data_IF_380276009961
#
_entry.id   IF_380276009961
#
_cell.length_a   1.000
_cell.length_b   1.000
_cell.length_c   1.000
_cell.angle_alpha   90.00
_cell.angle_beta   90.00
_cell.angle_gamma   90.00
#
_symmetry.space_group_name_H-M   'P 1'
#
loop_
_entity.id
_entity.type
_entity.pdbx_description
1 polymer ?
#
# COMPACT_ATOMS: atom_id res chain seq x y z
N UNK A 1 -12.23 -10.92 -28.07
CA UNK A 1 -12.01 -10.77 -26.78
C UNK A 1 -12.70 -10.82 -25.86
N UNK A 2 -13.49 -11.86 -25.11
CA UNK A 2 -14.01 -11.67 -24.26
C UNK A 2 -14.31 -11.21 -22.75
N UNK A 3 -15.05 -9.97 -23.11
CA UNK A 3 -14.20 -9.03 -22.11
C UNK A 3 -15.78 -9.65 -20.59
N UNK A 4 -15.39 -9.90 -19.96
CA UNK A 4 -16.08 -9.68 -18.18
C UNK A 4 -16.28 -8.93 -17.54
N UNK A 5 -17.32 -8.48 -16.97
CA UNK A 5 -17.76 -7.78 -15.84
C UNK A 5 -18.15 -7.51 -15.09
N UNK A 6 -17.83 -7.03 -13.76
CA UNK A 6 -18.10 -6.99 -12.19
C UNK A 6 -18.48 -5.52 -12.17
N UNK A 7 -19.62 -5.66 -11.67
CA UNK A 7 -20.59 -4.47 -11.10
C UNK A 7 -20.48 -3.78 -9.63
N UNK A 8 -19.58 -2.76 -9.23
CA UNK A 8 -19.41 -2.44 -8.25
C UNK A 8 -20.95 -2.04 -7.75
N UNK A 9 -21.70 -1.76 -7.77
CA UNK A 9 -23.29 -1.39 -8.12
C UNK A 9 -24.55 -2.22 -7.79
N UNK A 10 -25.20 -2.31 -7.41
CA UNK A 10 -25.80 -1.27 -6.13
C UNK A 10 -24.51 -1.99 -5.20
N UNK A 11 -24.02 -0.97 -4.66
CA UNK A 11 -23.56 -1.24 -2.77
C UNK A 11 -24.27 -2.20 -1.95
N UNK A 12 -25.71 -1.89 -2.22
CA UNK A 12 -26.49 -2.48 -1.31
C UNK A 12 -26.47 -4.48 -1.09
N UNK A 13 -25.90 -4.98 -2.30
CA UNK A 13 -25.02 -6.47 -2.52
C UNK A 13 -24.28 -6.64 -1.62
N UNK A 14 -23.55 -5.79 -0.90
CA UNK A 14 -22.81 -6.00 -0.21
C UNK A 14 -22.66 -5.64 1.61
N UNK A 15 -24.27 -5.65 1.66
CA UNK A 15 -24.62 -5.30 3.30
C UNK A 15 -24.68 -6.30 4.24
N UNK A 16 -25.46 -7.54 3.28
CA UNK A 16 -25.64 -8.35 4.40
C UNK A 16 -24.76 -9.84 4.23
N UNK A 17 -24.05 -9.95 3.53
CA UNK A 17 -22.60 -10.68 3.42
C UNK A 17 -21.81 -10.28 4.94
N UNK A 18 -21.24 -11.40 5.54
CA UNK A 18 -20.11 -11.26 6.80
C UNK A 18 -18.79 -12.42 5.83
N UNK A 19 -18.05 -11.69 5.28
CA UNK A 19 -16.79 -12.17 4.70
C UNK A 19 -15.83 -12.38 5.92
N UNK A 20 -15.46 -13.53 6.14
CA UNK A 20 -13.63 -13.49 6.86
C UNK A 20 -12.59 -12.62 6.70
N UNK A 21 -11.99 -11.97 7.43
CA UNK A 21 -10.84 -12.53 7.36
C UNK A 21 -9.37 -12.67 8.06
N UNK A 22 -8.57 -13.32 7.60
CA UNK A 22 -7.15 -13.98 8.58
C UNK A 22 -6.59 -12.77 8.57
N UNK A 23 -6.00 -12.86 9.76
CA UNK A 23 -5.10 -11.67 10.39
C UNK A 23 -4.17 -11.39 9.15
N UNK A 24 -3.41 -10.76 8.54
CA UNK A 24 -1.87 -10.98 7.92
C UNK A 24 -1.23 -11.14 8.73
N UNK A 25 -0.19 -12.33 8.74
CA UNK A 25 0.80 -12.54 9.09
C UNK A 25 2.17 -12.62 8.58
N UNK A 26 3.80 -12.12 8.60
CA UNK A 26 4.64 -11.60 8.29
C UNK A 26 4.91 -12.90 7.86
N UNK A 27 5.18 -13.45 6.23
CA UNK A 27 6.27 -14.80 6.24
C UNK A 27 7.77 -14.43 5.68
N UNK A 28 8.25 -13.17 5.51
CA UNK A 28 9.34 -12.80 4.42
C UNK A 28 9.16 -11.42 4.80
N UNK A 29 10.81 -10.80 4.46
CA UNK A 29 10.86 -9.42 4.37
C UNK A 29 11.72 -9.34 3.24
N UNK A 30 11.87 -8.16 2.91
CA UNK A 30 13.04 -7.70 2.09
C UNK A 30 12.85 -5.98 2.01
N UNK A 31 14.43 -5.37 1.60
CA UNK A 31 14.53 -3.53 2.16
C UNK A 31 15.52 -3.13 0.70
N UNK A 32 14.85 -2.32 0.51
CA UNK A 32 15.72 -1.18 -0.40
C UNK A 32 16.65 -0.34 0.23
N UNK A 33 18.08 -0.37 -0.07
CA UNK A 33 18.82 0.38 0.32
C UNK A 33 18.90 2.40 0.31
N UNK A 34 19.69 3.03 0.30
CA UNK A 34 19.51 4.53 0.08
C UNK A 34 19.83 4.53 -1.54
N UNK A 35 20.07 3.62 -2.06
CA UNK A 35 20.97 3.69 -3.66
C UNK A 35 19.69 2.50 -4.19
N UNK A 36 18.78 2.28 -3.46
CA UNK A 36 17.42 1.38 -4.09
C UNK A 36 17.82 0.10 -4.49
N UNK A 37 18.73 -0.33 -4.22
CA UNK A 37 18.88 -1.56 -4.33
C UNK A 37 18.70 -2.87 -3.52
N UNK A 38 18.24 -3.91 -4.03
CA UNK A 38 17.20 -4.68 -3.41
C UNK A 38 18.14 -6.19 -2.28
N UNK A 39 17.74 -6.10 -0.97
CA UNK A 39 18.80 -6.98 -0.02
C UNK A 39 17.39 -7.74 0.58
N UNK A 40 17.87 -8.93 0.53
CA UNK A 40 16.62 -9.53 1.67
C UNK A 40 17.08 -9.08 3.11
N UNK A 41 16.08 -9.44 3.86
CA UNK A 41 15.92 -9.18 5.32
C UNK A 41 15.50 -7.27 5.13
N UNK A 42 16.19 -7.30 6.56
CA UNK A 42 15.70 -5.85 7.53
C UNK A 42 16.57 -4.76 7.66
N UNK A 43 17.36 -4.90 6.42
CA UNK A 43 18.12 -3.91 6.93
C UNK A 43 17.99 -2.09 6.65
N UNK A 44 16.99 -2.06 6.18
CA UNK A 44 16.62 -0.54 5.77
C UNK A 44 14.79 -0.11 7.15
N UNK A 45 15.24 -1.39 8.10
CA UNK A 45 13.71 -1.29 8.81
C UNK A 45 14.04 0.28 9.57
N UNK A 46 12.79 0.77 9.82
CA UNK A 46 12.68 2.28 11.33
C UNK A 46 12.12 1.68 12.42
N UNK A 47 12.57 2.78 13.37
CA UNK A 47 11.58 2.79 14.13
C UNK A 47 10.89 4.08 14.76
N UNK A 48 9.82 3.94 15.26
CA UNK A 48 9.33 5.62 15.19
C UNK A 48 10.17 6.18 16.57
N UNK A 49 9.76 7.31 16.12
CA UNK A 49 10.18 8.27 17.30
C UNK A 49 9.37 9.65 16.92
N UNK A 50 8.73 10.26 17.57
CA UNK A 50 7.94 11.61 17.33
C UNK A 50 8.82 12.48 16.73
N UNK A 51 8.17 13.25 15.79
CA UNK A 51 9.01 14.24 15.40
C UNK A 51 8.76 15.39 16.41
N UNK A 52 9.76 16.68 16.35
CA UNK A 52 9.21 17.71 17.36
C UNK A 52 8.25 18.99 16.79
N UNK A 53 7.48 19.39 17.62
CA UNK A 53 6.36 20.07 17.18
C UNK A 53 6.81 21.50 17.96
N UNK A 54 6.58 22.54 16.75
CA UNK A 54 5.68 22.43 15.84
C UNK A 54 7.03 21.78 15.05
N UNK A 55 6.50 21.06 13.97
CA UNK A 55 7.59 20.17 12.53
C UNK A 55 7.37 21.28 11.02
N UNK A 56 8.49 21.75 10.77
CA UNK A 56 8.45 22.59 9.31
C UNK A 56 8.84 21.10 8.03
N UNK A 57 7.54 20.86 7.58
CA UNK A 57 7.92 19.66 6.05
C UNK A 57 8.29 20.61 4.49
N UNK A 58 8.46 21.95 5.15
CA UNK A 58 9.26 22.43 4.07
C UNK A 58 11.43 22.39 3.42
N UNK A 59 11.42 22.23 4.73
CA UNK A 59 12.70 21.90 5.08
C UNK A 59 13.65 20.94 4.16
N UNK A 60 14.50 21.36 3.36
CA UNK A 60 15.58 20.33 2.44
C UNK A 60 14.07 20.27 1.21
N UNK A 61 13.52 20.36 0.94
CA UNK A 61 13.08 20.18 -0.31
C UNK A 61 13.62 20.87 -1.66
N UNK A 62 14.46 20.88 -2.10
CA UNK A 62 15.53 21.47 -2.93
C UNK A 62 16.39 20.88 -2.97
N UNK A 63 17.41 20.11 -1.64
CA UNK A 63 17.97 18.72 -1.81
C UNK A 63 17.58 17.37 -1.38
N UNK A 64 15.79 17.04 -1.79
CA UNK A 64 15.71 16.11 -1.81
C UNK A 64 15.68 15.17 -2.69
N UNK A 65 16.53 13.75 -2.25
CA UNK A 65 16.72 12.74 -2.82
C UNK A 65 15.33 11.50 -3.06
N UNK A 66 14.82 12.66 -4.70
CA UNK A 66 13.67 11.42 -4.95
C UNK A 66 14.33 10.19 -6.20
N UNK A 67 13.58 9.14 -5.56
CA UNK A 67 13.17 8.02 -6.67
C UNK A 67 12.59 7.79 -7.92
N UNK A 68 13.26 7.68 -9.01
CA UNK A 68 12.53 7.66 -10.03
C UNK A 68 11.59 6.12 -10.36
N UNK A 69 10.57 6.60 -9.83
CA UNK A 69 9.83 5.30 -10.03
C UNK A 69 8.86 5.27 -11.29
N UNK A 70 9.52 5.50 -12.26
CA UNK A 70 8.84 5.22 -13.67
C UNK A 70 9.22 4.53 -14.07
N UNK A 71 10.42 3.33 -13.72
CA UNK A 71 10.58 1.94 -14.39
C UNK A 71 9.34 0.91 -14.01
N UNK A 72 9.48 -0.04 -14.39
CA UNK A 72 8.37 -0.99 -14.34
C UNK A 72 8.81 -1.87 -13.51
N UNK A 73 8.93 -2.44 -11.77
CA UNK A 73 9.38 -3.23 -11.01
C UNK A 73 8.97 -4.31 -11.00
N UNK A 74 8.03 -4.38 -11.64
CA UNK A 74 6.47 -5.65 -12.13
C UNK A 74 6.58 -6.08 -10.31
N UNK A 75 6.36 -7.37 -10.22
CA UNK A 75 6.67 -8.44 -9.20
C UNK A 75 7.84 -8.75 -8.51
N UNK A 76 8.82 -8.38 -9.26
CA UNK A 76 10.76 -9.37 -8.88
C UNK A 76 11.09 -8.87 -7.68
N UNK A 77 11.03 -8.53 -7.24
CA UNK A 77 11.51 -8.50 -5.31
C UNK A 77 10.59 -9.09 -4.95
N UNK A 78 8.85 -9.02 -4.83
CA UNK A 78 8.39 -9.84 -4.38
C UNK A 78 8.65 -11.50 -4.44
N UNK A 79 8.53 -11.87 -5.84
CA UNK A 79 8.75 -12.76 -6.46
C UNK A 79 10.41 -13.57 -6.08
N UNK A 80 11.39 -12.56 -6.02
CA UNK A 80 12.72 -13.17 -5.72
C UNK A 80 12.68 -13.25 -3.64
N UNK A 81 11.94 -12.86 -2.96
CA UNK A 81 11.48 -13.08 -1.76
C UNK A 81 10.53 -14.04 -1.22
N UNK A 82 9.88 -14.28 -2.26
CA UNK A 82 8.79 -15.81 -1.97
C UNK A 82 9.57 -16.48 -2.26
N UNK A 83 10.39 -16.94 -3.20
CA UNK A 83 11.42 -17.81 -3.89
C UNK A 83 12.62 -18.16 -2.57
N UNK A 84 13.15 -17.03 -2.41
CA UNK A 84 14.12 -17.28 -1.14
C UNK A 84 13.44 -17.87 -0.06
N UNK A 85 12.66 -17.64 0.48
CA UNK A 85 11.44 -18.36 1.35
C UNK A 85 11.24 -19.63 1.04
N UNK A 86 10.96 -20.09 -0.46
CA UNK A 86 10.47 -21.58 -0.42
C UNK A 86 11.98 -22.15 -0.43
N UNK A 87 13.27 -21.89 -0.85
CA UNK A 87 14.09 -22.10 -0.98
C UNK A 87 14.55 -23.13 0.61
N UNK A 88 14.58 -21.49 1.47
CA UNK A 88 15.05 -21.89 2.90
C UNK A 88 14.07 -23.02 3.45
N UNK A 89 12.72 -22.89 3.35
CA UNK A 89 11.27 -23.83 3.88
C UNK A 89 11.41 -25.12 3.18
N UNK A 90 11.84 -25.14 2.51
CA UNK A 90 11.65 -26.36 1.51
C UNK A 90 10.21 -26.93 0.90
N UNK A 91 8.98 -25.83 0.94
CA UNK A 91 7.64 -25.39 0.89
C UNK A 91 6.96 -24.77 0.19
N UNK A 92 6.61 -24.70 -0.73
CA UNK A 92 6.06 -23.63 -1.74
C UNK A 92 5.16 -22.86 -0.76
N UNK A 93 4.79 -21.41 -0.87
CA UNK A 93 4.06 -20.45 -0.63
C UNK A 93 2.96 -20.63 -1.44
N UNK A 94 1.45 -21.62 -0.48
CA UNK A 94 0.73 -21.45 -1.38
C UNK A 94 -0.21 -20.37 -1.13
N UNK A 95 -1.21 -19.91 -1.71
CA UNK A 95 -1.64 -18.82 -2.18
C UNK A 95 -2.23 -19.06 -3.71
N UNK A 96 -3.65 -18.27 -3.48
CA UNK A 96 -4.68 -17.91 -4.72
C UNK A 96 -4.30 -17.07 -5.30
N UNK A 97 -3.69 -15.68 -4.81
CA UNK A 97 -3.43 -14.49 -5.64
C UNK A 97 -2.26 -14.17 -5.09
N UNK A 98 -1.50 -13.65 -5.65
CA UNK A 98 0.22 -12.96 -5.37
C UNK A 98 0.12 -11.40 -6.15
N UNK A 99 0.13 -10.55 -5.08
CA UNK A 99 0.63 -8.93 -6.14
C UNK A 99 1.21 -7.96 -5.00
N UNK A 100 1.18 -7.11 -5.00
CA UNK A 100 1.70 -5.76 -4.07
C UNK A 100 0.17 -5.50 -3.36
N UNK A 101 0.54 -5.27 -1.97
CA UNK A 101 -0.43 -3.75 -1.63
C UNK A 101 -1.22 -2.98 -2.25
N UNK A 102 -0.53 -2.37 -2.90
CA UNK A 102 -1.40 -1.15 -3.77
C UNK A 102 -2.38 -1.33 -4.30
N UNK A 103 -2.63 -2.42 -4.90
CA UNK A 103 -3.24 -3.49 -5.85
C UNK A 103 -4.63 -3.78 -5.04
N UNK A 104 -4.18 -4.31 -3.67
CA UNK A 104 -5.35 -4.78 -3.12
C UNK A 104 -6.21 -3.51 -2.45
N UNK A 105 -5.28 -2.63 -2.12
CA UNK A 105 -6.01 -1.22 -1.64
C UNK A 105 -6.68 -0.57 -2.78
N UNK A 106 -6.82 -0.64 -4.25
CA UNK A 106 -7.43 0.07 -5.16
C UNK A 106 -8.74 -0.95 -5.46
N UNK A 107 -8.78 -2.42 -4.97
CA UNK A 107 -10.15 -3.34 -5.20
C UNK A 107 -10.34 -3.15 -3.83
N UNK A 108 -9.51 -2.98 -2.23
CA UNK A 108 -10.35 -2.89 -1.20
C UNK A 108 -11.39 -1.30 -0.83
N UNK A 109 -10.74 -0.65 -1.65
CA UNK A 109 -11.34 1.14 -1.72
C UNK A 109 -12.58 1.12 -2.97
N UNK A 110 -12.22 0.45 -3.83
CA UNK A 110 -13.40 0.47 -5.11
C UNK A 110 -14.92 0.91 -4.70
N UNK A 111 -15.61 0.47 -3.95
CA UNK A 111 -17.23 0.68 -3.50
C UNK A 111 -17.06 2.47 -3.25
N UNK A 112 -16.16 2.74 -2.70
CA UNK A 112 -16.06 4.55 -2.68
C UNK A 112 -15.02 4.82 -2.87
N UNK A 113 -14.41 4.78 -3.40
CA UNK A 113 -13.64 5.47 -4.08
C UNK A 113 -14.16 5.46 -5.91
N UNK A 114 -14.64 6.46 -6.03
CA UNK A 114 -15.34 7.08 -7.27
C UNK A 114 -14.79 7.50 -7.92
N UNK A 115 -13.88 8.40 -7.66
CA UNK A 115 -12.89 9.47 -8.17
C UNK A 115 -11.64 8.82 -9.22
N UNK A 116 -10.92 8.14 -8.02
CA UNK A 116 -9.57 7.04 -9.11
C UNK A 116 -10.46 5.94 -9.95
N UNK A 117 -9.24 6.15 -10.83
CA UNK A 117 -8.97 4.64 -11.65
C UNK A 117 -8.22 3.90 -11.11
N UNK A 118 -8.06 2.72 -12.10
CA UNK A 118 -6.62 1.91 -11.89
C UNK A 118 -6.87 1.02 -13.48
N UNK A 119 -5.82 0.30 -13.41
CA UNK A 119 -5.49 -0.45 -14.77
C UNK A 119 -4.56 -1.73 -13.67
N UNK A 120 -4.45 -3.01 -13.79
CA UNK A 120 -3.69 -3.80 -13.49
C UNK A 120 -3.48 -5.30 -14.74
N UNK A 121 -2.48 -5.55 -14.73
CA UNK A 121 -1.94 -6.99 -15.46
C UNK A 121 -2.35 -7.83 -14.40
N UNK A 122 -2.25 -9.00 -15.12
CA UNK A 122 -2.91 -10.41 -14.42
C UNK A 122 -2.10 -11.82 -15.31
N UNK A 123 -1.60 -12.51 -14.65
CA UNK A 123 -1.48 -14.11 -15.26
C UNK A 123 -2.08 -14.99 -14.47
N UNK A 124 -2.24 -16.17 -14.64
CA UNK A 124 -2.33 -17.49 -14.02
C UNK A 124 -0.78 -18.36 -13.84
N UNK A 125 -0.42 -18.36 -12.77
CA UNK A 125 0.60 -19.70 -13.61
C UNK A 125 0.54 -20.23 -11.74
N UNK A 126 0.98 -21.72 -12.28
CA UNK A 126 0.37 -22.39 -11.64
C UNK A 126 -0.86 -22.69 -10.72
N UNK A 127 -1.92 -22.39 -10.85
CA UNK A 127 -3.07 -22.32 -10.36
C UNK A 127 -2.87 -20.76 -9.82
N UNK A 128 -2.02 -20.38 -9.26
CA UNK A 128 -2.51 -18.68 -8.53
C UNK A 128 -2.08 -17.97 -9.65
N UNK A 129 -3.36 -16.29 -9.29
CA UNK A 129 -2.94 -15.03 -9.86
C UNK A 129 -1.92 -14.33 -9.81
N UNK A 130 -1.56 -14.16 -10.60
CA UNK A 130 -0.42 -13.16 -10.23
C UNK A 130 -0.74 -12.05 -10.78
N UNK A 131 -0.32 -10.33 -9.73
CA UNK A 131 -1.40 -9.33 -10.56
C UNK A 131 -0.50 -8.38 -9.98
N UNK A 132 0.26 -7.27 -11.01
CA UNK A 132 0.75 -6.11 -10.78
C UNK A 132 0.08 -4.90 -11.22
N UNK A 133 0.28 -3.90 -11.05
CA UNK A 133 0.10 -2.35 -11.51
C UNK A 133 0.37 -2.21 -13.12
N UNK A 134 -0.60 -2.15 -13.33
CA UNK A 134 -0.02 -1.51 -15.33
C UNK A 134 0.77 0.03 -15.24
N UNK A 135 2.14 -0.17 -15.46
CA UNK A 135 3.03 0.95 -15.17
C UNK A 135 2.81 1.97 -16.11
N UNK A 136 2.53 1.84 -17.08
CA UNK A 136 1.97 3.10 -18.78
C UNK A 136 0.74 3.20 -18.33
N UNK A 137 -0.10 3.02 -17.53
CA UNK A 137 -1.25 3.84 -17.22
C UNK A 137 -0.96 4.49 -15.43
N UNK A 138 0.04 3.62 -14.87
CA UNK A 138 0.57 4.66 -14.24
C UNK A 138 1.42 5.95 -14.55
N UNK A 139 1.93 5.37 -15.34
CA UNK A 139 2.71 6.67 -15.73
C UNK A 139 2.27 7.88 -16.48
N UNK A 140 1.12 7.59 -17.04
CA UNK A 140 -0.20 8.39 -17.97
C UNK A 140 -0.67 9.28 -16.92
N UNK A 141 -1.11 8.63 -15.41
CA UNK A 141 -1.92 9.34 -14.49
C UNK A 141 -1.02 10.37 -13.61
N UNK A 142 0.10 9.86 -13.52
CA UNK A 142 0.99 10.86 -12.61
C UNK A 142 1.52 12.04 -13.73
N UNK A 143 1.90 11.88 -15.10
CA UNK A 143 1.57 13.02 -15.83
C UNK A 143 1.16 14.08 -15.92
N UNK A 144 -0.52 13.57 -16.02
CA UNK A 144 -2.23 14.09 -16.03
C UNK A 144 -1.96 15.04 -14.87
N UNK A 145 -1.50 14.10 -13.20
CA UNK A 145 -1.51 15.09 -12.03
C UNK A 145 -0.60 16.19 -12.36
N UNK A 146 0.56 15.75 -12.70
CA UNK A 146 1.32 16.77 -12.54
C UNK A 146 1.06 17.88 -13.35
N UNK A 147 0.35 17.92 -14.55
CA UNK A 147 0.11 18.82 -15.46
C UNK A 147 -1.31 19.73 -15.15
N UNK A 148 -1.74 19.30 -13.69
CA UNK A 148 -2.83 20.04 -13.47
C UNK A 148 -2.71 21.08 -12.79
N UNK A 149 -3.45 22.28 -13.16
CA UNK A 149 -3.00 23.71 -12.76
C UNK A 149 -3.64 23.73 -11.11
N UNK A 150 -2.79 23.99 -10.63
CA UNK A 150 -2.99 24.15 -8.38
C UNK A 150 -4.26 25.73 -8.67
N UNK A 151 -4.70 25.72 -7.25
CA UNK A 151 -5.56 26.91 -7.48
C UNK A 151 -4.07 27.84 -6.98
N UNK A 152 -4.53 28.93 -6.91
CA UNK A 152 -3.35 30.48 -6.24
C UNK A 152 -3.55 30.30 -4.82
N UNK A 153 -2.23 30.03 -4.35
CA UNK A 153 -1.68 30.08 -3.05
C UNK A 153 -2.01 28.79 -2.45
N UNK A 154 -2.18 27.82 -2.89
CA UNK A 154 -1.50 26.55 -3.52
C UNK A 154 -0.32 26.37 -3.16
N UNK A 155 0.36 25.04 -2.52
CA UNK A 155 1.18 24.43 -2.07
C UNK A 155 1.55 23.76 -3.86
N UNK A 156 2.89 23.29 -4.79
CA UNK A 156 2.70 22.69 -5.70
C UNK A 156 2.61 20.82 -4.91
N UNK A 157 2.30 20.32 -6.40
CA UNK A 157 1.80 19.15 -6.14
C UNK A 157 3.28 17.91 -5.18
N UNK A 158 4.60 18.44 -5.99
CA UNK A 158 5.52 18.02 -5.85
C UNK A 158 5.99 18.32 -4.29
N UNK A 159 5.84 19.81 -3.50
CA UNK A 159 6.05 20.02 -2.58
C UNK A 159 4.86 19.06 -1.76
N UNK A 160 3.88 18.71 -1.79
CA UNK A 160 2.59 18.34 -0.82
C UNK A 160 2.94 16.60 -0.69
N UNK A 161 3.58 16.33 -2.26
CA UNK A 161 3.97 14.78 -1.55
C UNK A 161 5.23 14.73 -0.59
N UNK A 162 6.20 15.69 -1.49
CA UNK A 162 7.69 15.66 -0.17
C UNK A 162 7.61 15.68 1.20
N UNK A 163 6.25 16.83 1.58
CA UNK A 163 5.82 17.04 3.07
C UNK A 163 5.56 15.11 3.76
N UNK A 164 4.87 14.36 3.07
CA UNK A 164 5.02 12.56 3.39
C UNK A 164 5.99 12.38 3.83
N UNK A 165 7.19 12.14 2.83
CA UNK A 165 8.75 12.00 3.03
C UNK A 165 9.62 12.74 4.32
N UNK A 166 9.17 13.90 3.98
CA UNK A 166 9.52 14.65 5.09
C UNK A 166 9.23 14.12 6.69
N UNK A 167 7.60 13.91 6.80
CA UNK A 167 7.31 13.95 7.94
C UNK A 167 7.79 12.40 8.44
N UNK A 168 7.93 11.31 7.62
CA UNK A 168 8.14 9.86 7.95
C UNK A 168 9.87 10.31 8.57
N UNK A 169 10.90 11.01 7.57
CA UNK A 169 12.20 11.33 8.22
C UNK A 169 12.71 11.81 9.56
N UNK A 170 11.22 12.99 9.71
CA UNK A 170 11.39 13.90 11.37
C UNK A 170 11.01 12.61 12.21
N UNK A 171 9.98 11.41 11.78
CA UNK A 171 9.47 10.63 12.81
C UNK A 171 9.65 9.42 13.22
N UNK A 172 11.03 9.10 12.75
CA UNK A 172 12.00 7.68 13.03
C UNK A 172 13.41 8.15 13.02
N UNK A 173 13.37 7.01 13.21
CA UNK A 173 15.05 6.81 13.76
C UNK A 173 15.57 5.45 13.00
N UNK A 174 17.06 5.38 12.63
CA UNK A 174 17.60 3.94 11.99
C UNK A 174 17.52 2.67 12.99
N UNK A 175 17.60 2.88 14.17
CA UNK A 175 17.15 1.88 15.51
C UNK A 175 17.05 2.45 16.53
N UNK A 176 16.42 1.51 17.39
CA UNK A 176 15.75 1.61 19.16
C UNK A 176 16.43 2.99 19.05
N UNK A 177 15.27 3.63 20.32
CA UNK A 177 15.89 5.01 20.86
C UNK A 177 17.11 4.62 21.34
N UNK A 178 16.95 3.49 22.52
CA UNK A 178 18.14 3.89 23.75
C UNK A 178 19.63 3.41 23.28
N UNK A 179 20.43 2.71 21.74
CA UNK A 179 21.14 2.86 21.00
C UNK A 179 21.75 4.12 20.31
N UNK A 180 20.47 5.23 20.14
CA UNK A 180 20.22 6.22 19.08
C UNK A 180 21.03 7.21 19.99
N UNK A 181 22.08 7.60 19.30
CA UNK A 181 23.11 9.04 19.92
C UNK A 181 22.04 10.17 19.71
N UNK A 182 22.26 10.69 20.58
CA UNK A 182 21.39 12.39 21.11
C UNK A 182 21.31 12.96 19.94
N UNK A 183 22.21 13.11 19.12
CA UNK A 183 22.84 14.20 18.02
C UNK A 183 22.05 13.69 16.68
N UNK A 184 22.08 12.25 16.55
CA UNK A 184 21.23 12.13 15.44
C UNK A 184 19.63 12.38 15.29
N UNK A 185 19.23 12.31 16.78
CA UNK A 185 17.68 12.61 16.85
C UNK A 185 17.63 13.95 17.02
N UNK A 186 18.25 14.60 17.32
CA UNK A 186 18.12 16.63 16.83
C UNK A 186 18.52 17.02 15.88
N UNK A 187 19.33 16.08 14.95
CA UNK A 187 19.51 16.76 13.79
C UNK A 187 18.78 16.08 12.48
N UNK A 188 17.72 15.59 12.87
CA UNK A 188 17.18 15.06 11.96
C UNK A 188 16.03 15.74 11.19
N UNK A 189 16.04 17.08 11.64
CA UNK A 189 15.20 18.40 10.76
C UNK A 189 16.48 18.32 9.65
N UNK A 190 17.74 18.17 9.58
CA UNK A 190 19.04 19.07 8.92
C UNK A 190 19.26 18.07 7.69
N UNK A 191 18.53 16.46 8.28
CA UNK A 191 18.63 14.97 7.29
C UNK A 191 18.07 15.43 5.75
N UNK A 192 19.16 15.71 5.09
CA UNK A 192 18.45 15.30 3.36
C UNK A 192 17.46 14.12 3.40
N UNK A 193 16.39 14.45 2.75
CA UNK A 193 15.56 13.38 2.87
C UNK A 193 15.46 12.52 1.62
N UNK A 194 15.75 11.33 2.09
CA UNK A 194 16.01 10.12 0.45
C UNK A 194 14.89 9.36 0.91
N UNK A 195 14.29 8.78 -0.26
CA UNK A 195 12.83 8.08 -0.50
C UNK A 195 13.24 6.93 -1.27
N UNK A 196 14.62 6.72 -1.28
CA UNK A 196 14.94 5.32 -2.04
C UNK A 196 14.80 3.55 -1.27
N UNK A 197 14.98 4.36 0.30
CA UNK A 197 15.74 3.49 1.19
C UNK A 197 14.06 2.91 1.47
N UNK A 198 13.91 1.33 1.69
CA UNK A 198 12.36 1.19 1.87
C UNK A 198 12.60 -0.22 2.61
N UNK A 199 11.52 -0.45 3.47
CA UNK A 199 11.18 -1.66 4.03
C UNK A 199 9.89 -2.15 3.70
N UNK A 200 9.78 -3.73 3.66
CA UNK A 200 8.79 -4.37 2.55
C UNK A 200 8.94 -5.33 3.25
N UNK A 201 6.90 -5.47 3.76
CA UNK A 201 6.95 -6.69 4.60
C UNK A 201 6.00 -7.61 3.53
N UNK A 202 6.26 -8.72 3.71
CA UNK A 202 5.63 -9.72 2.60
C UNK A 202 4.60 -10.90 3.70
N UNK A 203 3.55 -10.58 3.44
CA UNK A 203 2.47 -11.51 4.98
C UNK A 203 1.62 -11.91 3.73
N UNK A 204 1.17 -12.95 4.39
CA UNK A 204 0.57 -13.93 4.27
C UNK A 204 -1.00 -13.94 4.68
N UNK A 205 -2.29 -13.35 4.19
CA UNK A 205 -3.85 -13.45 4.72
C UNK A 205 -4.66 -14.42 3.97
N UNK A 206 -6.17 -13.56 4.26
CA UNK A 206 -7.12 -14.53 3.21
C UNK A 206 -8.67 -13.48 3.77
N UNK A 207 -9.12 -13.19 2.90
CA UNK A 207 -10.56 -12.42 2.26
C UNK A 207 -11.34 -13.72 1.63
N UNK A 208 -12.72 -13.69 2.97
CA UNK A 208 -13.38 -14.80 2.49
C UNK A 208 -12.62 -16.01 2.04
N UNK A 209 -13.18 -16.93 1.34
CA UNK A 209 -11.73 -18.02 0.53
C UNK A 209 -11.21 -17.99 -0.26
N UNK A 210 -10.51 -16.78 -0.12
CA UNK A 210 -9.12 -16.29 -1.32
C UNK A 210 -8.26 -16.25 -0.99
N UNK A 211 -7.09 -17.14 -0.58
CA UNK A 211 -5.69 -17.12 0.70
C UNK A 211 -4.51 -15.82 -0.67
N UNK A 212 -4.14 -14.81 0.05
CA UNK A 212 -3.52 -13.84 -0.31
C UNK A 212 -2.00 -13.81 -0.22
N UNK A 213 -1.28 -13.45 -0.99
CA UNK A 213 0.49 -13.53 -0.13
C UNK A 213 0.10 -11.91 -0.90
N UNK A 214 0.64 -10.89 -0.34
CA UNK A 214 0.98 -9.33 -0.53
C UNK A 214 1.62 -9.02 0.31
N UNK A 215 2.34 -8.40 -0.67
CA UNK A 215 3.98 -7.32 -0.42
C UNK A 215 3.78 -5.68 -0.47
N UNK A 216 4.32 -5.11 1.13
CA UNK A 216 4.21 -3.97 0.45
C UNK A 216 4.93 -3.22 1.89
N UNK A 217 5.52 -2.04 1.52
CA UNK A 217 6.21 -0.93 2.46
C UNK A 217 5.49 -1.00 3.50
N UNK A 218 6.07 -0.75 4.77
CA UNK A 218 6.10 -0.58 6.12
C UNK A 218 6.71 0.87 6.78
N UNK A 219 6.18 1.48 7.32
CA UNK A 219 6.62 2.68 7.52
C UNK A 219 8.03 3.11 8.84
N UNK A 220 7.48 2.46 9.51
CA UNK A 220 8.26 1.51 11.13
C UNK A 220 7.77 0.77 11.65
N UNK A 221 8.56 0.25 12.74
CA UNK A 221 7.97 -0.11 14.30
C UNK A 221 7.97 0.76 15.41
N UNK A 222 6.59 0.82 16.02
CA UNK A 222 6.65 1.29 17.42
C UNK A 222 7.65 1.37 18.73
N UNK A 223 8.05 0.10 18.44
CA UNK A 223 9.24 -0.18 19.92
C UNK A 223 10.23 -0.77 19.34
N UNK A 224 9.99 -2.32 19.07
CA UNK A 224 11.18 -3.38 18.53
C UNK A 224 10.44 -4.21 17.94
N UNK A 225 11.33 -5.01 16.73
CA UNK A 225 10.43 -6.15 16.02
C UNK A 225 11.10 -7.28 16.73
N UNK A 226 10.40 -8.13 17.09
CA UNK A 226 10.36 -9.41 18.22
C UNK A 226 11.28 -10.35 17.35
N UNK A 227 12.29 -11.22 18.09
CA UNK A 227 12.67 -12.04 18.10
C UNK A 227 12.17 -13.20 17.08
N UNK A 228 11.21 -13.60 18.01
CA UNK A 228 9.94 -14.74 17.80
C UNK A 228 9.19 -14.45 16.32
N UNK A 229 9.11 -15.15 15.29
CA UNK A 229 8.10 -14.86 14.23
C UNK A 229 6.90 -15.30 14.69
N UNK A 230 6.32 -15.78 15.43
CA UNK A 230 5.08 -15.94 15.95
C UNK A 230 4.34 -14.61 16.89
N UNK A 231 5.34 -13.87 17.44
CA UNK A 231 5.12 -12.20 18.12
C UNK A 231 4.68 -11.43 17.04
N UNK A 232 3.80 -10.87 17.59
CA UNK A 232 2.64 -9.82 16.62
C UNK A 232 4.05 -8.47 16.69
N UNK A 233 3.96 -7.95 15.47
CA UNK A 233 5.31 -6.89 15.15
C UNK A 233 4.17 -5.46 15.32
N UNK A 234 4.83 -4.80 16.14
CA UNK A 234 4.02 -3.61 15.91
C UNK A 234 3.95 -2.74 15.34
N UNK A 235 3.76 -2.16 13.93
CA UNK A 235 4.24 -1.70 12.61
C UNK A 235 3.41 -0.94 12.98
N UNK A 236 3.73 0.79 12.49
CA UNK A 236 3.02 1.71 12.46
C UNK A 236 3.41 2.15 11.39
N UNK A 237 2.38 2.91 10.20
CA UNK A 237 2.46 3.71 9.61
C UNK A 237 2.25 5.18 9.90
N UNK A 238 2.97 5.97 8.93
CA UNK A 238 2.89 7.67 9.14
C UNK A 238 2.46 8.18 8.10
N UNK A 239 1.41 9.47 8.01
CA UNK A 239 0.72 10.07 7.58
C UNK A 239 0.41 11.05 7.37
N UNK A 240 0.34 12.05 6.49
CA UNK A 240 -0.08 14.04 6.88
C UNK A 240 -1.65 14.19 6.70
N UNK A 241 -2.03 14.73 7.00
CA UNK A 241 -3.09 15.63 6.64
C UNK A 241 -3.54 16.99 6.47
N UNK A 242 -4.04 17.69 6.24
CA UNK A 242 -4.34 19.08 5.94
C UNK A 242 -5.10 19.17 7.56
N UNK A 243 -5.06 20.63 8.26
CA UNK A 243 -5.75 20.56 9.43
C UNK A 243 -7.64 20.57 9.46
N UNK A 244 -8.25 19.98 10.22
CA UNK A 244 -9.44 19.86 9.71
C UNK A 244 -10.36 21.15 10.61
N UNK A 245 -11.12 21.88 9.53
CA UNK A 245 -11.26 23.10 10.18
C UNK A 245 -12.93 23.32 9.85
N UNK A 246 -13.91 22.92 9.24
CA UNK A 246 -15.15 22.26 8.60
C UNK A 246 -15.56 21.23 8.23
N UNK A 247 -16.98 21.03 8.34
CA UNK A 247 -17.11 20.03 7.36
C UNK A 247 -17.24 18.97 6.20
N UNK A 248 -16.70 20.38 5.47
CA UNK A 248 -15.78 19.56 3.84
C UNK A 248 -14.50 19.06 4.12
N UNK A 249 -13.67 19.65 5.10
CA UNK A 249 -12.16 19.15 5.41
C UNK A 249 -12.58 18.08 5.79
N UNK A 250 -13.95 17.41 6.55
CA UNK A 250 -13.99 16.42 7.79
C UNK A 250 -14.13 15.10 6.26
N UNK A 251 -14.99 15.08 5.61
CA UNK A 251 -15.41 14.47 4.37
C UNK A 251 -14.31 14.10 3.51
N UNK A 252 -13.63 14.96 3.17
CA UNK A 252 -12.09 14.78 2.60
C UNK A 252 -11.14 14.08 3.73
N UNK A 253 -11.09 14.22 4.62
CA UNK A 253 -10.63 13.14 5.61
C UNK A 253 -11.25 11.96 5.82
N UNK A 254 -12.10 11.70 5.87
CA UNK A 254 -12.78 11.09 6.15
C UNK A 254 -12.40 9.80 4.44
N UNK A 255 -12.63 10.33 3.33
CA UNK A 255 -11.97 9.70 2.19
C UNK A 255 -10.39 9.54 2.23
N UNK A 256 -9.74 9.78 2.72
CA UNK A 256 -8.36 9.77 3.13
C UNK A 256 -8.10 8.53 4.28
N UNK A 257 -8.94 8.49 5.41
CA UNK A 257 -9.03 7.41 6.02
C UNK A 257 -9.82 5.93 5.41
N UNK A 258 -10.50 6.08 4.57
CA UNK A 258 -10.79 4.81 3.97
C UNK A 258 -9.18 4.07 3.03
N UNK A 259 -8.24 5.07 2.92
CA UNK A 259 -7.43 3.96 1.95
C UNK A 259 -6.08 4.21 3.18
N UNK A 260 -6.40 5.27 4.13
CA UNK A 260 -5.03 4.81 5.18
C UNK A 260 -5.56 3.79 5.88
N UNK A 261 -6.96 3.54 6.22
CA UNK A 261 -7.55 1.95 6.55
C UNK A 261 -7.39 0.95 5.62
N UNK A 262 -7.70 0.82 4.27
CA UNK A 262 -7.33 0.20 3.36
C UNK A 262 -5.36 -0.73 3.74
N UNK A 263 -4.76 0.60 3.54
CA UNK A 263 -3.22 0.39 3.16
C UNK A 263 -3.01 -0.20 4.15
N UNK A 264 -2.93 0.34 5.81
CA UNK A 264 -2.29 -0.40 6.84
C UNK A 264 -3.39 -2.12 6.99
N UNK A 265 -4.45 -1.93 7.21
CA UNK A 265 -6.02 -3.25 7.43
C UNK A 265 -4.73 -4.30 6.98
N UNK A 266 -4.48 -3.96 5.16
CA UNK A 266 -4.25 -5.67 4.09
C UNK A 266 -2.26 -6.10 4.55
N UNK A 267 -1.72 -5.09 5.62
CA UNK A 267 -0.68 -5.74 5.97
C UNK A 267 -0.33 -5.46 7.35
N UNK A 268 -1.67 -5.44 8.11
CA UNK A 268 -1.66 -5.86 9.30
C UNK A 268 -1.30 -4.51 10.56
N UNK A 269 -1.06 -3.66 9.85
CA UNK A 269 -0.53 -2.62 10.81
C UNK A 269 -1.29 -1.90 11.42
N UNK A 270 -1.31 -2.33 12.64
CA UNK A 270 -2.29 -2.00 13.84
C UNK A 270 -2.11 -0.14 14.28
N UNK A 271 -1.11 0.45 13.96
CA UNK A 271 -0.95 2.14 14.40
C UNK A 271 -1.19 2.67 13.11
N UNK A 272 -1.64 3.87 12.96
CA UNK A 272 -1.61 4.72 12.37
C UNK A 272 -1.22 6.28 12.80
N UNK A 273 0.11 7.39 12.93
CA UNK A 273 0.36 8.26 13.17
C UNK A 273 -0.25 9.83 11.85
N UNK A 274 -0.92 10.50 12.24
CA UNK A 274 -1.37 11.68 11.21
C UNK A 274 -0.51 12.61 12.63
N UNK A 275 0.10 13.36 11.39
CA UNK A 275 0.75 14.65 11.31
C UNK A 275 -0.40 15.70 10.77
N UNK A 276 -0.89 16.38 11.75
CA UNK A 276 -1.58 17.40 11.08
C UNK A 276 -0.86 18.77 10.73
N UNK A 277 -1.14 19.28 9.30
CA UNK A 277 -0.51 20.48 8.82
C UNK A 277 -1.16 21.47 8.75
N UNK A 278 -0.94 22.98 9.06
CA UNK A 278 -1.32 23.81 8.41
C UNK A 278 -1.38 24.34 6.73
N UNK A 279 -1.48 25.57 6.09
CA UNK A 279 -1.65 25.40 4.93
C UNK A 279 -0.17 25.79 4.51
N UNK A 280 0.87 26.16 5.53
CA UNK A 280 2.42 26.66 5.04
C UNK A 280 2.92 25.39 5.33
N UNK A 281 2.64 24.31 5.73
CA UNK A 281 3.25 22.68 5.79
C UNK A 281 3.71 22.85 7.19
N UNK A 282 3.72 23.38 8.00
CA UNK A 282 3.95 23.63 9.41
C UNK A 282 2.63 22.15 10.46
N UNK A 283 3.56 21.35 10.83
CA UNK A 283 3.12 20.09 11.34
C UNK A 283 2.58 20.42 12.86
N UNK A 284 1.16 20.74 13.69
CA UNK A 284 1.22 21.51 15.05
C UNK A 284 0.59 20.25 16.06
N UNK A 285 0.01 19.20 15.22
CA UNK A 285 -0.54 18.30 16.35
C UNK A 285 -0.35 16.90 15.75
N UNK A 286 -0.10 15.73 16.26
CA UNK A 286 -0.38 14.08 15.78
C UNK A 286 -1.54 13.53 16.63
N UNK A 287 -1.93 12.59 15.46
CA UNK A 287 -3.26 12.12 16.26
C UNK A 287 -2.61 10.67 16.10
N UNK A 288 -3.18 9.44 16.90
CA UNK A 288 -2.70 8.29 16.50
C UNK A 288 -3.78 7.47 16.51
N UNK A 289 -4.66 6.53 15.40
CA UNK A 289 -5.28 6.54 15.33
C UNK A 289 -4.87 4.74 15.41
N UNK A 290 -5.68 3.79 15.69
CA UNK A 290 -5.89 2.27 15.99
C UNK A 290 -6.03 1.55 14.50
N UNK A 291 -5.74 1.27 14.00
CA UNK A 291 -6.82 0.97 12.49
C UNK A 291 -7.78 0.35 12.35
N UNK A 292 -7.62 -0.52 13.32
CA UNK A 292 -9.14 -1.40 13.61
C UNK A 292 -10.37 -0.51 14.00
N UNK A 293 -10.09 0.63 14.59
CA UNK A 293 -11.33 1.32 14.98
C UNK A 293 -11.64 2.38 13.73
N UNK A 294 -11.10 2.72 13.04
CA UNK A 294 -11.38 3.18 11.78
C UNK A 294 -12.58 3.42 11.35
N UNK A 295 -13.11 2.75 10.87
CA UNK A 295 -14.16 2.40 10.08
C UNK A 295 -15.13 2.40 11.37
N UNK A 296 -15.28 2.41 12.49
CA UNK A 296 -16.43 2.63 13.51
C UNK A 296 -16.75 3.85 13.66
N UNK A 297 -15.05 5.18 13.67
CA UNK A 297 -15.21 6.02 13.85
C UNK A 297 -15.69 6.81 12.70
N UNK A 298 -16.03 6.61 11.96
CA UNK A 298 -16.08 6.82 10.86
C UNK A 298 -17.49 7.08 10.76
N UNK A 299 -18.72 5.66 10.90
CA UNK A 299 -19.29 5.53 11.57
C UNK A 299 -20.60 6.76 12.54
N UNK A 300 -19.58 6.26 13.17
CA UNK A 300 -20.65 6.72 14.74
C UNK A 300 -19.98 8.13 14.27
N UNK A 301 -18.78 8.56 14.56
CA UNK A 301 -18.28 9.72 15.26
C UNK A 301 -18.91 10.91 13.74
N UNK A 302 -17.85 10.16 12.38
CA UNK A 302 -18.33 11.42 11.24
C UNK A 302 -19.56 11.35 10.64
N UNK A 303 -19.28 11.42 9.29
CA UNK A 303 -20.20 11.53 8.08
C UNK A 303 -20.67 10.24 7.71
N UNK A 304 -19.85 9.22 7.78
CA UNK A 304 -20.15 7.83 7.35
C UNK A 304 -20.22 7.36 5.90
N UNK A 305 -19.00 8.45 5.61
CA UNK A 305 -18.89 8.45 4.13
C UNK A 305 -17.88 7.28 3.41
N UNK A 306 -17.79 6.22 4.23
CA UNK A 306 -17.74 4.58 3.76
C UNK A 306 -18.09 3.64 5.14
N UNK A 307 -18.54 2.44 4.43
CA UNK A 307 -18.06 1.36 5.26
C UNK A 307 -17.58 -0.05 5.63
N UNK A 308 -16.61 -0.16 5.91
CA UNK A 308 -15.66 -1.16 6.22
C UNK A 308 -16.02 -2.75 5.72
N UNK A 309 -17.24 -2.63 6.48
CA UNK A 309 -17.46 -4.24 5.80
C UNK A 309 -18.09 -4.39 4.61
N UNK A 310 -18.49 -3.29 3.86
CA UNK A 310 -19.05 -3.24 2.43
C UNK A 310 -17.75 -3.19 1.88
N UNK A 311 -16.41 -3.15 2.00
CA UNK A 311 -15.17 -2.89 1.44
C UNK A 311 -14.54 -4.23 1.29
N UNK A 312 -14.74 -4.79 2.56
CA UNK A 312 -14.53 -6.09 2.81
C UNK A 312 -15.12 -7.09 2.40
N UNK A 313 -16.20 -7.31 2.26
CA UNK A 313 -17.98 -8.27 1.36
C UNK A 313 -17.36 -7.32 0.07
N UNK A 314 -17.49 -6.88 -0.40
CA UNK A 314 -16.77 -6.33 -2.10
C UNK A 314 -15.97 -7.36 -2.50
N UNK A 315 -14.98 -6.79 -1.65
CA UNK A 315 -13.29 -7.98 -2.22
C UNK A 315 -13.19 -8.89 -2.04
N UNK A 316 -14.05 -9.68 -1.19
CA UNK A 316 -14.22 -11.18 -0.66
C UNK A 316 -15.19 -11.85 -2.18
N UNK A 317 -16.12 -10.71 -2.93
CA UNK A 317 -17.12 -11.74 -3.93
C UNK A 317 -16.24 -11.38 -4.68
N UNK A 318 -15.33 -10.28 -5.29
CA UNK A 318 -14.88 -9.71 -6.43
C UNK A 318 -13.50 -10.60 -6.68
N UNK A 319 -12.77 -11.28 -5.66
CA UNK A 319 -11.66 -11.77 -5.19
C UNK A 319 -12.31 -13.86 -5.78
N UNK A 320 -13.20 -13.96 -5.58
CA UNK A 320 -13.90 -15.48 -5.80
C UNK A 320 -13.87 -15.06 -7.11
N UNK A 321 -14.82 -14.22 -7.58
CA UNK A 321 -15.62 -14.03 -9.40
C UNK A 321 -14.13 -14.11 -9.99
N UNK A 322 -12.89 -13.14 -9.26
CA UNK A 322 -11.96 -12.79 -10.27
C UNK A 322 -11.12 -14.46 -10.71
N UNK A 323 -10.56 -15.01 -9.50
CA UNK A 323 -10.51 -16.07 -9.69
C UNK A 323 -11.38 -17.76 -10.33
N UNK A 324 -12.10 -17.61 -10.62
CA UNK A 324 -13.44 -18.00 -11.78
C UNK A 324 -12.90 -17.45 -13.14
N UNK A 325 -12.68 -15.79 -13.37
CA UNK A 325 -12.58 -14.97 -14.86
C UNK A 325 -11.26 -15.75 -15.18
N UNK A 326 -9.75 -15.89 -14.48
CA UNK A 326 -8.29 -15.82 -14.40
C UNK A 326 -8.21 -16.96 -14.41
N UNK A 327 -8.31 -18.05 -14.93
CA UNK A 327 -7.77 -19.60 -14.71
C UNK A 327 -6.87 -20.12 -15.89
N UNK A 328 -7.30 -19.20 -16.81
CA UNK A 328 -6.62 -20.18 -18.25
C UNK A 328 -4.58 -19.50 -17.92
N UNK A 329 -4.08 -19.79 -18.92
CA UNK A 329 -3.09 -19.30 -19.23
C UNK A 329 -3.05 -17.66 -20.21
N UNK A 330 -2.12 -17.09 -20.00
CA UNK A 330 -2.57 -15.93 -20.77
C UNK A 330 -2.00 -14.48 -20.26
N UNK A 331 -2.37 -13.04 -20.20
CA UNK A 331 -2.19 -11.77 -19.84
C UNK A 331 -3.36 -11.41 -19.83
N UNK A 332 -4.18 -10.72 -18.95
CA UNK A 332 -4.73 -10.56 -18.37
C UNK A 332 -4.77 -8.73 -17.85
N UNK A 333 -5.78 -7.82 -18.88
CA UNK A 333 -6.07 -6.71 -17.60
C UNK A 333 -7.31 -6.44 -16.63
N UNK A 334 -7.35 -5.55 -15.48
CA UNK A 334 -8.39 -5.32 -14.65
C UNK A 334 -8.01 -3.91 -14.85
N UNK A 335 -9.54 -3.25 -15.42
CA UNK A 335 -9.69 -1.92 -15.15
C UNK A 335 -11.04 -1.35 -14.84
N UNK A 336 -10.61 -0.66 -13.82
CA UNK A 336 -11.90 0.30 -13.14
C UNK A 336 -11.66 1.87 -14.02
N UNK A 337 -12.34 2.65 -14.45
CA UNK A 337 -12.13 3.52 -14.99
C UNK A 337 -12.72 4.83 -14.44
N UNK A 338 -12.35 5.70 -14.09
CA UNK A 338 -12.47 6.99 -13.41
C UNK A 338 -14.25 6.94 -13.09
N UNK A 339 -15.17 7.40 -11.94
CA UNK A 339 -17.00 7.43 -11.99
C UNK A 339 -17.41 6.94 -12.46
N UNK A 340 -16.45 5.07 -12.86
CA UNK A 340 -17.31 3.75 -13.38
C UNK A 340 -17.67 2.83 -12.15
N UNK A 341 -18.91 2.74 -12.04
CA UNK A 341 -19.49 1.39 -11.26
C UNK A 341 -18.74 -0.06 -11.92
N UNK A 342 -18.34 -0.12 -12.83
CA UNK A 342 -17.76 -0.99 -13.55
C UNK A 342 -16.53 -1.54 -13.24
N UNK A 343 -15.75 -3.34 -12.57
CA UNK A 343 -14.66 -3.22 -13.14
C UNK A 343 -14.78 -4.69 -14.40
N UNK A 344 -14.26 -3.91 -15.50
CA UNK A 344 -13.57 -4.55 -16.51
C UNK A 344 -12.08 -5.42 -16.89
N UNK A 345 -12.29 -7.16 -16.42
CA UNK A 345 -11.11 -8.16 -17.16
C UNK A 345 -11.60 -8.52 -18.67
N UNK A 346 -10.21 -8.38 -19.07
CA UNK A 346 -10.62 -8.97 -20.50
C UNK A 346 -9.00 -9.65 -20.90
N UNK A 347 -8.98 -10.33 -21.65
CA UNK A 347 -7.52 -11.16 -21.78
C UNK A 347 -6.79 -10.49 -22.82
N UNK A 348 -5.46 -10.06 -22.79
CA UNK A 348 -4.99 -9.39 -23.76
C UNK A 348 -4.19 -10.45 -24.62
N UNK A 349 -3.30 -11.35 -23.92
CA UNK A 349 -2.68 -12.13 -24.88
C UNK A 349 -2.95 -13.86 -24.46
N UNK A 350 -3.09 -14.80 -25.23
CA UNK A 350 -3.43 -15.35 -25.21
C UNK A 350 -2.87 -16.92 -24.49
N UNK A 351 -1.32 -16.43 -24.51
CA UNK A 351 -0.34 -17.40 -23.66
C UNK A 351 0.59 -16.45 -23.07
N UNK A 352 1.58 -17.29 -22.11
CA UNK A 352 2.74 -16.94 -21.68
C UNK A 352 2.18 -15.52 -20.18
N UNK A 353 3.06 -14.64 -19.87
CA UNK A 353 2.82 -14.25 -18.70
C UNK A 353 3.00 -12.81 -18.30
N UNK A 354 3.34 -12.28 -19.65
CA UNK A 354 3.64 -10.78 -19.99
C UNK A 354 4.71 -10.39 -19.17
N UNK A 355 5.93 -10.54 -18.96
CA UNK A 355 6.95 -10.37 -18.64
C UNK A 355 6.69 -10.10 -16.81
N UNK A 356 5.13 -10.69 -16.53
CA UNK A 356 5.01 -10.50 -14.57
C UNK A 356 5.44 -11.57 -13.92
N UNK A 357 5.69 -12.85 -14.54
CA UNK A 357 6.69 -13.55 -13.89
C UNK A 357 7.90 -13.44 -14.00
N UNK A 358 9.11 -13.42 -13.10
CA UNK A 358 10.28 -13.56 -13.73
C UNK A 358 10.75 -15.06 -14.12
N UNK A 359 11.62 -15.09 -15.31
CA UNK A 359 12.57 -16.21 -15.58
C UNK A 359 12.83 -16.84 -14.64
N UNK A 360 13.58 -16.67 -13.56
CA UNK A 360 14.24 -16.96 -12.55
C UNK A 360 13.35 -17.63 -11.24
N UNK A 361 11.99 -16.84 -11.40
CA UNK A 361 11.06 -17.39 -10.53
C UNK A 361 10.26 -18.84 -11.21
N UNK A 362 9.70 -18.37 -12.49
CA UNK A 362 9.11 -19.61 -13.25
C UNK A 362 9.94 -20.96 -13.40
N UNK A 363 11.88 -20.85 -13.31
CA UNK A 363 12.15 -21.61 -13.61
C UNK A 363 12.21 -22.24 -11.95
N UNK A 364 12.35 -21.67 -11.33
CA UNK A 364 12.64 -22.04 -9.57
C UNK A 364 10.85 -23.18 -9.24
N UNK A 365 9.79 -22.65 -9.66
CA UNK A 365 8.91 -23.27 -9.12
C UNK A 365 8.10 -24.62 -10.36
N UNK A 366 8.90 -24.57 -11.65
CA UNK A 366 8.86 -25.67 -12.54
C UNK A 366 9.87 -27.01 -12.25
N UNK A 367 10.82 -26.90 -11.30
CA UNK A 367 11.90 -27.82 -10.52
C UNK A 367 11.38 -28.35 -9.07
N UNK A 368 10.53 -27.87 -8.55
CA UNK A 368 9.83 -28.05 -7.36
C UNK A 368 8.81 -28.07 -7.20
#
# INVERSE_FOLDING_TARGET
MDRKDFDIQPIGRFYEASATIRRPKEIACFSYDDEHRFHLGESSLKYYYPPPLPADLNRGFDSFQKLDDSADEHLDALLETIMALEKETAKQCEADIVTWRGMMTKILAAPFDHLNGFEMNATCFQVSSFIEENNSYKNEQKQIQKNQRMPPGMASQELMAYWGYKFEALSVLNQPWDPTPRKEIEDREELVVNNNAQYCSVVRTAIGRTRLVIGGEVDAVWDCKPDRKEDIIHWVELKTSAEIRNDRDMVKYERKLLKFWAQSFLLGVPKIIVGFRDQQGIVRRLEELETASIPAKVKKLGRGTWDGNICINFAATFLEWLKSTIHEEGTWRIRKREKSSLIEVFKLEDIGTGDIISPAFSAWRSKA
#
